data_IF_189155570336
#
_entry.id   IF_189155570336
#
_cell.length_a   1.000
_cell.length_b   1.000
_cell.length_c   1.000
_cell.angle_alpha   90.00
_cell.angle_beta   90.00
_cell.angle_gamma   90.00
#
_symmetry.space_group_name_H-M   'P 1'
#
loop_
_entity.id
_entity.type
_entity.pdbx_description
1 polymer ?
#
# COMPACT_ATOMS: atom_id res chain seq x y z
N UNK A 1 14.73 -1.91 -7.48
CA UNK A 1 14.25 0.17 -7.83
C UNK A 1 15.07 1.18 -6.90
N UNK A 2 14.91 2.28 -7.88
CA UNK A 2 15.67 3.48 -7.33
C UNK A 2 14.25 4.45 -7.06
N UNK A 3 14.51 5.51 -6.14
CA UNK A 3 13.45 6.63 -6.36
C UNK A 3 14.20 7.67 -6.70
N UNK A 4 14.26 8.73 -7.72
CA UNK A 4 14.50 9.83 -7.84
C UNK A 4 14.46 10.93 -7.01
N UNK A 5 15.08 11.81 -7.44
CA UNK A 5 14.96 12.99 -6.71
C UNK A 5 13.89 13.64 -6.12
N UNK A 6 12.82 13.96 -7.16
CA UNK A 6 11.74 13.77 -6.86
C UNK A 6 10.88 12.96 -5.76
N UNK A 7 11.27 12.09 -5.40
CA UNK A 7 10.49 11.23 -4.42
C UNK A 7 9.22 10.10 -6.03
N UNK A 8 9.82 10.19 -6.97
CA UNK A 8 8.96 9.03 -7.67
C UNK A 8 9.61 7.60 -7.50
N UNK A 9 9.21 6.87 -7.95
CA UNK A 9 9.52 5.57 -8.10
C UNK A 9 8.62 5.01 -9.34
N UNK A 10 9.36 4.41 -10.52
CA UNK A 10 9.03 3.77 -11.75
C UNK A 10 8.84 2.15 -11.54
N UNK A 11 7.08 1.51 -11.58
CA UNK A 11 6.80 0.20 -11.81
C UNK A 11 7.29 -0.41 -12.64
N UNK A 12 7.92 -1.23 -12.65
CA UNK A 12 8.12 -2.22 -13.92
C UNK A 12 7.10 -2.61 -14.40
N UNK A 13 6.89 -2.50 -15.42
CA UNK A 13 5.56 -3.14 -16.41
C UNK A 13 5.45 -4.04 -16.18
N UNK A 14 6.46 -5.35 -16.20
CA UNK A 14 6.07 -6.96 -15.64
C UNK A 14 5.41 -6.54 -14.27
N UNK A 15 5.73 -6.24 -13.41
CA UNK A 15 4.86 -6.00 -11.92
C UNK A 15 3.87 -5.65 -12.11
N UNK A 16 3.32 -4.21 -12.85
CA UNK A 16 1.85 -3.64 -13.15
C UNK A 16 1.46 -4.77 -13.92
N UNK A 17 1.59 -5.76 -14.93
CA UNK A 17 1.05 -6.77 -15.37
C UNK A 17 0.46 -7.96 -14.26
N UNK A 18 1.44 -8.46 -13.39
CA UNK A 18 1.22 -9.21 -12.54
C UNK A 18 0.15 -9.07 -11.70
N UNK A 19 0.77 -8.16 -11.36
CA UNK A 19 -0.09 -7.43 -10.11
C UNK A 19 -1.58 -6.43 -10.57
N UNK A 20 -1.98 -6.65 -11.91
CA UNK A 20 -2.65 -5.84 -12.69
C UNK A 20 -3.39 -4.47 -12.67
N UNK A 21 -1.92 -3.63 -12.52
CA UNK A 21 -2.27 -2.05 -11.91
C UNK A 21 -2.10 -1.60 -13.24
N UNK A 22 -3.06 -0.85 -13.79
CA UNK A 22 -3.43 -0.40 -14.88
C UNK A 22 -2.93 1.33 -14.94
N UNK A 23 -2.65 1.92 -16.18
CA UNK A 23 -2.29 3.31 -16.66
C UNK A 23 -2.80 3.96 -15.58
N UNK A 24 -2.65 4.85 -14.33
CA UNK A 24 -3.56 5.78 -13.58
C UNK A 24 -4.65 5.15 -12.61
N UNK A 25 -3.89 3.92 -12.04
CA UNK A 25 -4.44 3.60 -10.97
C UNK A 25 -4.02 3.78 -9.38
N UNK A 26 -4.85 4.36 -8.78
CA UNK A 26 -4.64 4.81 -7.72
C UNK A 26 -4.39 3.65 -6.55
N UNK A 27 -3.31 4.16 -5.79
CA UNK A 27 -2.58 2.80 -4.72
C UNK A 27 -2.56 3.34 -3.43
N UNK A 28 -3.06 3.11 -2.52
CA UNK A 28 -2.26 4.00 -0.70
C UNK A 28 -0.96 3.37 -0.58
N UNK A 29 -0.02 4.02 -0.29
CA UNK A 29 0.97 3.84 0.29
C UNK A 29 0.93 3.05 1.92
N UNK A 30 1.09 2.34 2.38
CA UNK A 30 1.66 1.63 3.93
C UNK A 30 2.77 1.54 4.35
N UNK A 31 3.05 2.58 5.26
CA UNK A 31 4.20 2.35 5.68
C UNK A 31 4.36 1.21 6.87
N UNK A 32 5.45 -0.10 7.15
CA UNK A 32 5.36 -1.01 8.35
C UNK A 32 6.86 -1.01 8.80
N UNK A 33 7.05 0.49 8.94
CA UNK A 33 8.61 0.59 9.61
C UNK A 33 10.07 0.00 9.19
N UNK A 34 9.60 -0.96 8.08
CA UNK A 34 10.56 -1.42 7.69
C UNK A 34 10.45 -1.90 6.09
N UNK A 35 9.78 -1.58 5.51
CA UNK A 35 8.93 -1.64 4.07
C UNK A 35 7.78 -0.73 4.08
N UNK A 36 7.99 0.38 2.70
CA UNK A 36 7.01 0.71 2.12
C UNK A 36 6.29 -0.10 1.08
N UNK A 37 4.60 -0.42 1.46
CA UNK A 37 3.60 -1.04 0.61
C UNK A 37 2.90 0.04 -0.48
N UNK A 38 2.75 -0.39 -1.71
CA UNK A 38 1.92 -0.13 -2.69
C UNK A 38 0.94 -1.03 -2.62
N UNK A 39 -0.73 -0.93 -2.47
CA UNK A 39 -1.48 -1.50 -2.26
C UNK A 39 -2.73 -0.75 -3.18
N UNK A 40 -3.25 -1.47 -4.22
CA UNK A 40 -4.94 -1.12 -4.83
C UNK A 40 -5.46 0.08 -3.70
N UNK A 41 -5.69 1.33 -3.99
CA UNK A 41 -6.96 1.67 -3.22
C UNK A 41 -8.38 1.38 -3.34
N UNK A 42 -8.99 1.04 -2.28
CA UNK A 42 -10.34 0.10 -3.12
C UNK A 42 -11.29 0.83 -1.13
N UNK A 43 -12.34 1.29 -1.41
CA UNK A 43 -13.29 1.87 -0.85
C UNK A 43 -13.96 1.31 0.50
N UNK A 44 -13.43 1.37 1.82
CA UNK A 44 -13.91 0.76 3.09
C UNK A 44 -13.53 -0.38 3.34
N UNK A 45 -14.40 -1.45 4.34
CA UNK A 45 -14.25 -2.21 5.12
C UNK A 45 -13.31 -2.86 4.29
N UNK A 46 -12.78 -3.14 3.16
CA UNK A 46 -11.75 -4.10 2.36
C UNK A 46 -10.23 -3.16 2.73
N UNK A 47 -10.13 -2.45 3.18
CA UNK A 47 -8.97 -2.15 3.35
C UNK A 47 -8.36 -2.47 5.02
N UNK A 48 -9.40 -2.48 5.86
CA UNK A 48 -8.52 -3.33 7.16
C UNK A 48 -7.98 -4.33 7.07
N UNK A 49 -8.90 -5.37 6.04
CA UNK A 49 -8.42 -6.94 6.12
C UNK A 49 -7.43 -6.70 5.58
N UNK A 50 -7.18 -5.79 4.51
CA UNK A 50 -5.87 -6.09 3.51
C UNK A 50 -4.28 -5.34 4.72
N UNK A 51 -5.03 -4.45 5.39
CA UNK A 51 -4.11 -3.82 6.26
C UNK A 51 -3.08 -4.79 7.15
N UNK A 52 -4.10 -5.97 7.67
CA UNK A 52 -4.35 -6.72 8.44
C UNK A 52 -3.02 -7.98 7.79
N UNK A 53 -3.44 -8.25 6.79
CA UNK A 53 -2.41 -9.31 6.13
C UNK A 53 -1.14 -8.66 5.48
N UNK A 54 -0.60 -7.68 5.59
CA UNK A 54 0.59 -6.79 4.64
C UNK A 54 1.07 -5.75 6.17
N UNK A 55 0.70 -5.92 7.48
CA UNK A 55 1.57 -5.82 8.35
C UNK A 55 2.01 -7.01 9.10
N UNK A 56 3.31 -6.66 10.18
CA UNK A 56 3.76 -7.27 10.70
C UNK A 56 2.88 -8.19 11.87
N UNK A 57 3.20 -9.17 12.46
CA UNK A 57 1.83 -9.62 13.57
C UNK A 57 2.83 -8.82 14.87
N UNK A 58 1.66 -8.37 15.69
CA UNK A 58 1.52 -7.41 16.49
C UNK A 58 1.29 -6.07 16.86
N UNK A 59 0.80 -5.82 16.10
CA UNK A 59 0.14 -4.37 15.71
C UNK A 59 -1.19 -4.97 16.25
N UNK A 60 -2.00 -3.93 17.58
CA UNK A 60 -3.45 -3.82 17.34
C UNK A 60 -4.17 -3.31 16.58
N UNK A 61 -5.37 -3.41 16.73
CA UNK A 61 -6.46 -3.06 15.83
C UNK A 61 -6.51 -1.76 16.21
N UNK A 62 -6.27 -1.57 17.34
CA UNK A 62 -6.50 0.22 17.14
C UNK A 62 -5.35 1.11 16.54
N UNK A 63 -3.88 0.44 16.44
CA UNK A 63 -3.20 1.10 15.34
C UNK A 63 -3.32 1.06 13.69
N UNK A 64 -4.13 -0.33 13.63
CA UNK A 64 -4.88 -0.78 11.35
C UNK A 64 -5.54 0.32 11.88
N UNK A 65 -6.82 0.65 12.94
CA UNK A 65 -7.62 1.64 12.77
C UNK A 65 -7.32 2.91 12.51
N UNK A 66 -6.40 3.43 12.75
CA UNK A 66 -5.34 4.88 12.90
C UNK A 66 -4.90 4.82 11.18
N UNK A 67 -4.69 3.71 11.16
CA UNK A 67 -3.77 3.98 9.52
C UNK A 67 -5.06 4.08 8.76
N UNK A 68 -6.28 3.25 8.54
CA UNK A 68 -7.44 3.48 7.82
C UNK A 68 -8.21 4.17 7.92
N UNK A 69 -8.27 5.38 8.83
CA UNK A 69 -9.35 6.48 9.37
C UNK A 69 -8.64 8.18 8.77
N UNK A 70 -7.79 7.82 8.02
CA UNK A 70 -7.44 9.12 7.18
C UNK A 70 -7.37 9.74 5.98
N UNK A 71 -9.22 8.88 5.43
CA UNK A 71 -9.79 8.92 4.67
C UNK A 71 -11.06 10.42 4.41
#
# INVERSE_FOLDING_TARGET
MSIDDDGRATIPAELRHRLDFEVRDRGDLIDNSRNLHIVRSQSGEQAVDRVRGVLPAGRTTAEVMEITRGE
#
